data_IF_244093872331
#
_entry.id   IF_244093872331
#
_cell.length_a   1.000
_cell.length_b   1.000
_cell.length_c   1.000
_cell.angle_alpha   90.00
_cell.angle_beta   90.00
_cell.angle_gamma   90.00
#
_symmetry.space_group_name_H-M   'P 1'
#
loop_
_entity.id
_entity.type
_entity.pdbx_description
1 polymer ?
#
# COMPACT_ATOMS: atom_id res chain seq x y z
N UNK A 1 14.31 -1.27 -2.45
CA UNK A 1 14.14 -2.47 -2.26
C UNK A 1 13.77 -3.06 -4.18
N UNK A 2 14.68 -3.81 -4.40
CA UNK A 2 14.96 -4.15 -5.84
C UNK A 2 13.81 -4.26 -6.94
N UNK A 3 13.94 -3.60 -7.71
CA UNK A 3 12.91 -3.59 -8.79
C UNK A 3 13.50 -4.49 -10.73
N UNK A 4 14.70 -4.87 -10.15
CA UNK A 4 15.84 -5.32 -11.43
C UNK A 4 15.25 -6.55 -12.05
N UNK A 5 15.05 -7.21 -10.98
CA UNK A 5 14.53 -8.85 -11.47
C UNK A 5 12.86 -8.85 -11.78
N UNK A 6 11.91 -7.57 -12.00
CA UNK A 6 10.84 -7.85 -12.82
C UNK A 6 10.58 -7.59 -14.03
N UNK A 7 9.95 -8.67 -14.53
CA UNK A 7 9.68 -9.00 -15.56
C UNK A 7 8.21 -8.74 -16.46
N UNK A 8 7.71 -7.46 -17.40
CA UNK A 8 6.86 -7.28 -17.83
C UNK A 8 6.32 -7.76 -19.13
N UNK A 9 5.15 -8.13 -19.25
CA UNK A 9 4.25 -8.41 -20.69
C UNK A 9 3.35 -7.65 -20.76
N UNK A 10 2.98 -7.09 -22.23
CA UNK A 10 1.80 -6.40 -22.47
C UNK A 10 1.16 -7.29 -23.37
N UNK A 11 -0.39 -7.07 -23.21
CA UNK A 11 -1.40 -8.03 -24.03
C UNK A 11 -2.70 -7.30 -23.88
N UNK A 12 -3.44 -7.22 -25.29
CA UNK A 12 -4.66 -6.43 -25.59
C UNK A 12 -5.77 -7.76 -25.01
N UNK A 13 -6.65 -7.31 -24.55
CA UNK A 13 -7.67 -8.20 -24.59
C UNK A 13 -9.04 -7.02 -24.60
N UNK A 14 -9.34 -7.30 -26.05
CA UNK A 14 -10.47 -6.54 -27.04
C UNK A 14 -9.71 -5.32 -27.05
N UNK A 15 -10.57 -4.07 -26.32
CA UNK A 15 -10.08 -2.44 -26.27
C UNK A 15 -9.04 -2.28 -25.32
N UNK A 16 -8.78 -3.33 -24.06
CA UNK A 16 -8.17 -2.93 -22.70
C UNK A 16 -6.42 -3.47 -23.10
N UNK A 17 -5.61 -2.64 -22.29
CA UNK A 17 -4.59 -2.72 -22.64
C UNK A 17 -3.96 -3.63 -20.93
N UNK A 18 -3.32 -4.76 -21.16
CA UNK A 18 -3.50 -5.38 -19.50
C UNK A 18 -1.48 -5.55 -19.67
N UNK A 19 -1.09 -5.32 -18.60
CA UNK A 19 0.10 -5.34 -18.06
C UNK A 19 0.24 -6.42 -17.24
N UNK A 20 0.48 -7.40 -17.80
CA UNK A 20 1.36 -8.58 -16.69
C UNK A 20 2.89 -8.35 -16.00
N UNK A 21 3.01 -8.40 -14.88
CA UNK A 21 4.12 -8.10 -14.07
C UNK A 21 4.38 -9.34 -12.93
N UNK A 22 5.44 -10.15 -13.41
CA UNK A 22 6.31 -10.76 -12.74
C UNK A 22 7.01 -10.18 -11.88
N UNK A 23 7.31 -10.01 -10.33
CA UNK A 23 7.86 -9.54 -9.25
C UNK A 23 8.00 -10.32 -8.63
N UNK A 24 9.40 -11.20 -8.52
CA UNK A 24 9.64 -12.26 -7.09
C UNK A 24 9.83 -11.68 -5.83
N UNK A 25 9.90 -10.32 -5.70
CA UNK A 25 10.22 -9.64 -4.24
C UNK A 25 8.64 -9.06 -3.83
N UNK A 26 7.88 -9.53 -4.61
CA UNK A 26 6.63 -9.51 -3.65
C UNK A 26 6.08 -10.96 -3.24
N UNK A 27 6.45 -11.83 -3.40
CA UNK A 27 6.07 -13.21 -2.86
C UNK A 27 5.60 -13.03 -1.89
N UNK A 28 6.94 -12.52 -0.92
CA UNK A 28 6.35 -12.55 0.69
C UNK A 28 5.01 -11.46 0.98
N UNK A 29 4.58 -10.36 0.36
CA UNK A 29 3.63 -9.99 0.56
C UNK A 29 2.06 -10.28 0.29
N UNK A 30 2.68 -10.62 -1.05
CA UNK A 30 1.33 -11.59 -2.17
C UNK A 30 1.03 -12.51 -1.61
N UNK A 31 1.69 -13.31 -0.76
CA UNK A 31 1.16 -14.66 0.03
C UNK A 31 1.31 -14.69 1.39
N UNK A 32 1.17 -13.47 2.07
CA UNK A 32 1.34 -13.49 3.39
C UNK A 32 -0.49 -13.92 3.66
N UNK A 33 -0.37 -14.62 4.98
CA UNK A 33 -2.05 -15.35 5.51
C UNK A 33 -2.27 -14.34 6.31
N UNK A 34 -3.73 -13.52 5.78
CA UNK A 34 -4.79 -12.31 5.88
C UNK A 34 -5.73 -12.79 7.04
N UNK A 35 -5.66 -14.29 7.53
CA UNK A 35 -6.44 -14.59 8.49
C UNK A 35 -6.43 -14.00 9.84
N UNK A 36 -7.46 -13.93 10.58
CA UNK A 36 -7.89 -13.05 12.04
C UNK A 36 -6.52 -13.16 12.56
N UNK A 37 -6.33 -15.09 13.00
CA UNK A 37 -5.17 -15.42 13.93
C UNK A 37 -3.80 -14.69 13.55
N UNK A 38 -3.73 -14.92 12.34
CA UNK A 38 -2.45 -14.71 11.49
C UNK A 38 -1.92 -13.11 11.96
N UNK A 39 -3.21 -12.13 11.48
CA UNK A 39 -2.88 -10.94 11.99
C UNK A 39 -2.68 -10.34 13.21
N UNK A 40 -3.63 -11.14 14.12
CA UNK A 40 -2.96 -10.78 15.66
C UNK A 40 -1.57 -11.20 16.24
N UNK A 41 -1.12 -11.97 15.33
CA UNK A 41 0.35 -12.76 15.63
C UNK A 41 1.34 -12.08 15.35
N UNK A 42 1.41 -11.26 14.02
CA UNK A 42 2.47 -10.51 13.30
C UNK A 42 2.03 -9.23 13.67
N UNK A 43 3.69 -8.59 13.95
CA UNK A 43 3.58 -7.20 14.33
C UNK A 43 3.22 -6.32 12.83
N UNK A 44 2.40 -5.48 13.36
CA UNK A 44 2.04 -4.42 12.22
C UNK A 44 2.98 -3.65 11.57
N UNK A 45 3.20 -3.85 9.90
CA UNK A 45 4.59 -3.41 9.54
C UNK A 45 4.36 -1.52 9.31
N UNK A 46 3.35 -1.60 9.40
CA UNK A 46 2.81 0.12 9.24
C UNK A 46 3.02 0.34 10.52
N UNK A 47 2.72 0.39 11.81
CA UNK A 47 3.36 0.71 12.91
C UNK A 47 4.83 1.35 13.25
N UNK A 48 5.26 2.10 13.82
CA UNK A 48 6.34 2.91 13.51
C UNK A 48 7.28 2.08 14.41
N UNK A 49 6.93 1.61 15.72
CA UNK A 49 7.56 0.66 16.35
C UNK A 49 8.06 -0.19 16.06
N UNK A 50 7.79 -0.97 14.64
CA UNK A 50 7.54 -2.17 14.04
C UNK A 50 8.07 -2.12 12.34
N UNK A 51 8.05 -0.70 12.37
CA UNK A 51 9.03 0.11 10.54
C UNK A 51 10.66 -0.33 10.86
N UNK A 52 11.53 -0.94 9.94
CA UNK A 52 12.91 -0.87 9.49
C UNK A 52 13.61 0.49 10.21
N UNK A 53 14.06 1.11 11.18
CA UNK A 53 14.95 2.33 11.55
C UNK A 53 15.50 3.11 10.47
N UNK A 54 15.45 2.75 9.49
CA UNK A 54 16.45 2.97 7.99
C UNK A 54 15.14 4.32 7.33
N UNK A 55 13.58 3.28 7.67
CA UNK A 55 12.39 3.78 6.81
C UNK A 55 12.37 5.23 7.53
N UNK A 56 12.19 6.09 6.33
CA UNK A 56 11.81 7.87 6.77
C UNK A 56 10.50 7.87 6.38
N UNK A 57 9.71 8.74 6.70
CA UNK A 57 8.40 9.19 6.40
C UNK A 57 8.15 10.63 6.28
N UNK A 58 7.31 10.69 5.54
CA UNK A 58 6.99 12.32 5.61
C UNK A 58 5.58 12.75 6.08
N UNK A 59 5.27 13.71 6.73
CA UNK A 59 4.23 13.41 7.85
C UNK A 59 3.13 14.39 6.91
N UNK A 60 1.69 13.79 6.55
CA UNK A 60 0.94 14.56 6.11
C UNK A 60 0.04 14.56 7.11
N UNK A 61 -0.95 15.82 6.71
CA UNK A 61 -1.80 16.41 7.23
C UNK A 61 -2.00 15.71 8.83
N UNK A 62 -0.80 16.29 9.63
CA UNK A 62 -0.77 15.56 11.08
C UNK A 62 -1.42 14.41 11.53
N UNK A 63 -1.72 13.47 10.49
CA UNK A 63 -2.64 12.70 11.16
C UNK A 63 -1.98 11.08 9.98
N UNK A 64 -1.58 11.46 9.15
CA UNK A 64 -1.05 10.38 8.04
C UNK A 64 0.37 10.29 8.16
N UNK A 65 1.34 9.35 7.31
CA UNK A 65 2.70 9.48 6.85
C UNK A 65 2.33 8.59 5.59
N UNK A 66 3.03 9.46 4.71
CA UNK A 66 3.50 8.74 3.50
C UNK A 66 4.89 8.41 3.36
N UNK A 67 5.32 7.02 2.64
CA UNK A 67 6.14 5.77 3.59
C UNK A 67 6.09 5.38 1.93
N UNK A 68 7.67 4.87 1.58
CA UNK A 68 7.92 4.40 0.49
C UNK A 68 6.95 2.55 0.64
N UNK A 69 6.66 2.24 -0.19
CA UNK A 69 5.82 0.65 -0.17
C UNK A 69 7.02 -0.37 0.18
N UNK A 70 6.92 -1.20 1.12
CA UNK A 70 7.96 -2.57 1.40
C UNK A 70 8.46 -3.79 0.54
N UNK A 71 6.88 -3.85 -0.34
CA UNK A 71 7.57 -4.84 -1.98
C UNK A 71 6.91 -4.23 -3.28
N UNK A 72 7.45 -2.84 -3.96
CA UNK A 72 6.73 -1.71 -4.64
C UNK A 72 6.39 -2.89 -5.54
N UNK A 73 5.38 -2.32 -6.58
CA UNK A 73 5.06 -2.70 -8.22
C UNK A 73 5.85 -1.41 -9.00
N UNK A 74 5.87 -0.51 -8.50
CA UNK A 74 6.53 0.69 -10.07
C UNK A 74 7.38 1.44 -8.82
N UNK A 75 8.21 1.86 -9.51
CA UNK A 75 9.50 3.42 -8.93
C UNK A 75 8.22 3.97 -8.28
N UNK A 76 8.68 4.71 -7.04
CA UNK A 76 7.69 5.75 -6.52
C UNK A 76 6.63 5.03 -5.83
N UNK A 77 6.29 4.06 -5.81
CA UNK A 77 5.08 3.37 -5.40
C UNK A 77 5.25 3.93 -4.12
N UNK A 78 4.35 4.43 -2.88
CA UNK A 78 4.03 4.57 -2.02
C UNK A 78 3.01 4.16 -1.04
N UNK A 79 2.96 4.13 0.23
CA UNK A 79 1.87 3.77 1.56
C UNK A 79 1.59 4.72 2.38
N UNK A 80 0.67 5.26 2.48
CA UNK A 80 0.24 6.52 3.14
C UNK A 80 -0.78 5.96 4.16
N UNK A 81 0.05 5.85 5.24
CA UNK A 81 -0.50 4.81 6.36
C UNK A 81 -1.14 5.87 7.47
N UNK A 82 -1.76 5.65 8.28
CA UNK A 82 -2.18 6.40 9.65
C UNK A 82 -1.47 6.67 10.41
N UNK A 83 -1.32 7.59 11.15
CA UNK A 83 -0.68 7.68 12.44
C UNK A 83 -0.88 6.61 13.61
N UNK A 84 -2.49 6.20 13.44
CA UNK A 84 -2.87 5.70 14.65
C UNK A 84 -3.13 4.20 13.88
N UNK A 85 -2.85 2.93 15.07
CA UNK A 85 -3.69 2.10 14.50
C UNK A 85 -4.80 1.70 14.28
N UNK A 86 -5.61 2.11 13.07
CA UNK A 86 -7.32 1.91 13.22
C UNK A 86 -7.37 1.05 12.00
N UNK A 87 -8.75 0.21 12.16
CA UNK A 87 -8.99 -0.77 11.25
C UNK A 87 -8.97 0.14 9.91
N UNK A 88 -8.73 -0.50 8.48
CA UNK A 88 -8.99 -0.31 7.63
C UNK A 88 -10.78 -0.20 6.71
N UNK A 89 -10.69 0.80 7.25
CA UNK A 89 -12.33 1.47 6.97
C UNK A 89 -12.45 2.82 6.63
N UNK A 90 -12.67 2.85 5.38
CA UNK A 90 -12.78 4.20 4.57
C UNK A 90 -13.97 5.72 5.23
N UNK A 91 -14.66 4.70 5.53
CA UNK A 91 -16.20 5.43 5.97
C UNK A 91 -15.33 6.94 6.82
N UNK A 92 -14.73 6.96 7.67
CA UNK A 92 -13.86 7.80 8.21
C UNK A 92 -12.57 8.71 7.46
N UNK A 93 -12.57 8.24 6.89
CA UNK A 93 -10.97 8.24 5.88
C UNK A 93 -10.79 8.87 4.68
N UNK A 94 -12.59 8.98 4.05
CA UNK A 94 -13.00 9.35 3.03
C UNK A 94 -12.67 10.89 2.38
N UNK A 95 -12.51 11.73 3.17
CA UNK A 95 -12.17 13.44 3.06
C UNK A 95 -10.84 13.23 2.93
N UNK A 96 -9.87 12.50 3.78
CA UNK A 96 -8.29 12.59 3.42
C UNK A 96 -8.20 11.95 2.21
N UNK A 97 -8.62 11.10 2.35
CA UNK A 97 -8.47 9.73 0.55
C UNK A 97 -8.86 11.24 -0.42
N UNK A 98 -9.80 11.58 -0.33
CA UNK A 98 -10.20 12.61 -1.58
C UNK A 98 -9.69 13.99 -1.94
N UNK A 99 -8.53 14.18 -0.26
CA UNK A 99 -7.51 15.55 -0.49
C UNK A 99 -6.39 14.93 -1.00
N UNK A 100 -5.63 13.73 -0.58
CA UNK A 100 -4.48 13.12 -0.92
C UNK A 100 -4.58 12.81 -2.58
N UNK A 101 -5.85 12.50 -3.24
CA UNK A 101 -5.95 11.75 -4.80
C UNK A 101 -5.74 13.75 -5.38
N UNK A 102 -6.09 14.67 -4.51
CA UNK A 102 -5.95 16.05 -4.98
C UNK A 102 -4.80 16.52 -5.48
N UNK A 103 -4.27 16.84 -3.84
CA UNK A 103 -2.75 16.52 -3.71
C UNK A 103 -1.58 15.80 -4.74
N UNK A 104 -2.20 14.68 -5.00
CA UNK A 104 -1.27 13.81 -5.58
C UNK A 104 -0.92 13.64 -7.08
N UNK A 105 -2.21 15.02 -7.60
CA UNK A 105 -2.52 14.71 -8.74
C UNK A 105 -1.78 15.62 -9.80
N UNK A 106 -1.14 15.58 -11.04
CA UNK A 106 -1.82 14.38 -11.87
C UNK A 106 -0.57 13.48 -11.71
N UNK A 107 0.63 13.48 -11.21
CA UNK A 107 1.70 12.65 -11.03
C UNK A 107 1.61 11.23 -10.66
N UNK A 108 0.40 11.04 -9.72
CA UNK A 108 0.26 9.54 -8.77
C UNK A 108 -1.58 9.34 -9.11
N UNK A 109 -1.58 7.95 -9.02
CA UNK A 109 -2.77 7.49 -8.87
C UNK A 109 -2.87 7.03 -7.24
N UNK A 110 -3.84 7.50 -6.86
CA UNK A 110 -4.60 7.09 -5.55
C UNK A 110 -5.68 6.07 -5.54
N UNK A 111 -5.42 5.48 -4.64
CA UNK A 111 -6.43 4.02 -4.42
C UNK A 111 -6.46 3.63 -3.18
N UNK A 112 -7.63 2.97 -2.72
CA UNK A 112 -7.81 2.40 -1.33
C UNK A 112 -8.37 1.10 -1.41
N UNK A 113 -8.04 -0.19 -1.05
CA UNK A 113 -8.39 -1.19 -1.01
C UNK A 113 -8.93 -1.31 0.18
N UNK A 114 -10.49 -2.16 0.43
CA UNK A 114 -11.18 -2.25 1.80
C UNK A 114 -10.76 -3.71 2.10
N UNK A 115 -10.90 -4.32 3.66
CA UNK A 115 -10.29 -4.89 4.31
C UNK A 115 -10.26 -6.18 3.60
N UNK A 116 -11.59 -6.44 3.01
CA UNK A 116 -11.70 -8.08 2.47
C UNK A 116 -11.22 -8.20 0.92
N UNK A 117 -10.66 -6.67 0.46
CA UNK A 117 -10.52 -6.34 -0.97
C UNK A 117 -8.67 -6.22 -1.64
N UNK A 118 -8.04 -7.19 -0.99
CA UNK A 118 -6.83 -7.40 -0.95
C UNK A 118 -5.95 -6.23 -0.41
N UNK A 119 -6.18 -5.66 0.69
CA UNK A 119 -5.62 -5.02 2.20
C UNK A 119 -4.03 -5.46 2.57
N UNK A 120 -3.23 -5.25 2.59
CA UNK A 120 -2.23 -5.82 3.05
C UNK A 120 -2.34 -5.85 4.62
N UNK A 121 -2.61 -4.72 5.17
CA UNK A 121 -2.80 -4.95 6.92
C UNK A 121 -4.51 -4.19 6.63
N UNK A 122 -5.00 -5.44 7.07
CA UNK A 122 -6.78 -4.89 7.13
C UNK A 122 -7.26 -4.40 8.35
N UNK A 123 -6.14 -4.19 9.24
CA UNK A 123 -5.90 -4.10 10.56
C UNK A 123 -5.36 -2.53 10.56
N UNK A 124 -4.66 -1.93 9.68
CA UNK A 124 -4.08 -0.72 9.92
C UNK A 124 -4.44 -0.04 8.72
N UNK A 125 -5.04 1.13 9.17
CA UNK A 125 -5.91 2.57 7.89
C UNK A 125 -4.54 2.74 7.22
N UNK A 126 -4.51 2.76 5.84
CA UNK A 126 -3.49 3.02 4.86
C UNK A 126 -4.53 3.09 3.36
N UNK A 127 -3.14 3.53 2.58
CA UNK A 127 -4.16 4.22 0.69
C UNK A 127 -2.93 3.63 0.18
N UNK A 128 -2.77 3.62 -1.34
CA UNK A 128 -1.54 3.67 -1.98
C UNK A 128 -1.35 4.31 -3.07
#
# INVERSE_FOLDING_TARGET
RDLAAVRTREFTCGNDSIALQYNPARQVSSGAALDEESIRKRPCFLCAVNRPREQHGILYRDTYLILCNPAPIFGHHFTVASLTHEPQDITSALTCFLQLAADASPDYTVFYNGPACGASAPDHLHFR
#
